data_IF_004306113491
#
_entry.id   IF_004306113491
#
_cell.length_a   1.000
_cell.length_b   1.000
_cell.length_c   1.000
_cell.angle_alpha   90.00
_cell.angle_beta   90.00
_cell.angle_gamma   90.00
#
_symmetry.space_group_name_H-M   'P 1'
#
loop_
_entity.id
_entity.type
_entity.pdbx_description
1 polymer ?
#
# COMPACT_ATOMS: atom_id res chain seq x y z
N UNK A 1 3.56 21.71 5.89
CA UNK A 1 5.04 22.54 5.18
C UNK A 1 5.80 21.67 4.70
N UNK A 2 6.31 20.44 5.03
CA UNK A 2 7.13 19.47 4.63
C UNK A 2 6.68 18.80 3.70
N UNK A 3 5.71 18.19 3.30
CA UNK A 3 5.44 17.45 2.35
C UNK A 3 4.86 18.33 1.15
N UNK A 4 4.62 19.61 1.33
CA UNK A 4 4.78 20.51 -0.52
C UNK A 4 5.65 20.59 -0.99
N UNK A 5 7.11 21.14 0.32
CA UNK A 5 8.23 20.99 -0.26
C UNK A 5 8.78 19.92 -1.27
N UNK A 6 8.53 18.89 -0.29
CA UNK A 6 8.60 17.47 -1.11
C UNK A 6 7.83 16.82 -2.03
N UNK A 7 6.48 17.37 -2.68
CA UNK A 7 6.21 17.06 -3.58
C UNK A 7 6.75 17.41 -5.25
N UNK A 8 7.32 18.72 -4.53
CA UNK A 8 7.55 19.78 -5.90
C UNK A 8 9.33 18.89 -6.21
N UNK A 9 9.58 19.02 -4.99
CA UNK A 9 11.42 18.19 -5.55
C UNK A 9 10.86 16.85 -5.55
N UNK A 10 10.18 16.21 -5.60
CA UNK A 10 9.82 14.49 -6.44
C UNK A 10 9.94 14.57 -7.40
N UNK A 11 9.18 16.24 -8.29
CA UNK A 11 8.99 16.03 -9.68
C UNK A 11 10.52 16.52 -10.47
N UNK A 12 11.06 17.24 -9.65
CA UNK A 12 12.37 18.29 -10.22
C UNK A 12 13.52 17.17 -10.07
N UNK A 13 13.74 16.54 -8.62
CA UNK A 13 15.11 15.88 -8.68
C UNK A 13 15.13 15.10 -7.80
N UNK A 14 16.45 14.01 -7.93
CA UNK A 14 16.71 12.43 -8.10
C UNK A 14 16.41 11.46 -7.19
N UNK A 15 17.34 10.86 -7.23
CA UNK A 15 17.62 9.79 -5.82
C UNK A 15 17.26 10.02 -4.44
N UNK A 16 17.95 11.44 -4.36
CA UNK A 16 18.13 12.30 -2.77
C UNK A 16 16.30 12.11 -2.18
N UNK A 17 15.52 12.27 -2.85
CA UNK A 17 14.46 12.76 -2.53
C UNK A 17 13.28 11.51 -2.30
N UNK A 18 13.60 10.53 -3.52
CA UNK A 18 13.43 9.19 -3.13
C UNK A 18 13.57 8.61 -2.02
N UNK A 19 14.80 8.68 -1.21
CA UNK A 19 15.00 8.51 -0.02
C UNK A 19 14.33 8.66 0.93
N UNK A 20 13.88 10.55 1.12
CA UNK A 20 13.12 10.71 2.37
C UNK A 20 11.54 10.57 2.09
N UNK A 21 10.97 10.38 1.05
CA UNK A 21 9.72 9.55 0.79
C UNK A 21 9.60 8.36 1.15
N UNK A 22 10.76 7.81 0.82
CA UNK A 22 10.49 5.99 1.68
C UNK A 22 10.48 5.85 2.63
N UNK A 23 11.85 7.13 3.56
CA UNK A 23 11.59 7.09 5.02
C UNK A 23 10.29 7.54 5.76
N UNK A 24 9.83 8.05 5.00
CA UNK A 24 8.51 9.10 5.46
C UNK A 24 7.37 8.17 5.25
N UNK A 25 7.24 7.20 4.00
CA UNK A 25 6.16 6.68 4.17
C UNK A 25 5.85 5.13 4.52
N UNK A 26 7.38 4.56 3.47
CA UNK A 26 7.57 3.36 3.73
C UNK A 26 6.83 2.51 4.65
N UNK A 27 7.10 2.57 5.90
CA UNK A 27 6.46 1.88 6.76
C UNK A 27 4.57 1.91 6.82
N UNK A 28 4.44 3.22 6.48
CA UNK A 28 2.84 3.44 6.97
C UNK A 28 2.39 2.63 5.54
N UNK A 29 2.43 2.96 4.78
CA UNK A 29 2.19 2.00 2.79
C UNK A 29 2.93 0.55 3.31
N UNK A 30 3.14 -0.22 3.74
CA UNK A 30 3.77 -1.41 4.19
C UNK A 30 2.74 -1.77 5.15
N UNK A 31 2.25 -1.38 6.29
CA UNK A 31 1.34 -1.29 7.27
C UNK A 31 -0.21 -1.32 6.62
N UNK A 32 -0.19 -0.26 5.54
CA UNK A 32 -1.53 -0.47 4.99
C UNK A 32 -1.54 -1.01 3.78
N UNK A 33 -0.92 -1.88 3.21
CA UNK A 33 -0.83 -2.87 2.30
C UNK A 33 -0.87 -4.38 2.69
N UNK A 34 -0.48 -4.58 4.17
CA UNK A 34 -0.20 -5.55 5.26
C UNK A 34 -1.93 -5.66 5.49
N UNK A 35 -2.52 -4.82 5.53
CA UNK A 35 -3.84 -4.52 6.41
C UNK A 35 -5.04 -5.51 5.36
N UNK A 36 -4.66 -5.04 3.94
CA UNK A 36 -5.50 -5.06 2.63
C UNK A 36 -5.04 -6.45 2.79
N UNK A 37 -3.99 -6.83 2.23
CA UNK A 37 -3.71 -8.36 1.47
C UNK A 37 -3.38 -9.10 2.42
N UNK A 38 -3.61 -9.10 4.27
CA UNK A 38 -3.90 -9.94 5.08
C UNK A 38 -2.40 -10.52 4.82
N UNK A 39 -1.24 -10.46 4.79
CA UNK A 39 0.18 -11.22 4.36
C UNK A 39 0.88 -9.70 4.13
N UNK A 40 2.08 -10.10 5.34
CA UNK A 40 3.37 -9.32 5.12
C UNK A 40 4.19 -8.96 4.16
N UNK A 41 4.59 -10.44 3.49
CA UNK A 41 5.87 -10.35 2.73
C UNK A 41 5.45 -9.81 1.69
N UNK A 42 3.57 -10.41 0.56
CA UNK A 42 3.61 -9.95 -0.22
C UNK A 42 3.23 -8.20 -0.55
N UNK A 43 2.98 -7.86 0.37
CA UNK A 43 3.36 -6.43 1.18
C UNK A 43 4.12 -5.75 1.14
N UNK A 44 4.84 -6.02 1.67
CA UNK A 44 6.81 -5.65 1.28
C UNK A 44 7.26 -5.83 -0.32
N UNK A 45 6.90 -6.33 -0.99
CA UNK A 45 7.22 -6.56 -2.17
C UNK A 45 6.19 -5.30 -2.83
N UNK A 46 5.14 -5.41 -2.81
CA UNK A 46 3.97 -4.41 -3.33
C UNK A 46 4.82 -3.10 -3.01
N UNK A 47 4.98 -2.28 -1.83
CA UNK A 47 5.03 -0.97 -1.11
C UNK A 47 6.61 -1.00 -2.07
N UNK A 48 7.54 -2.10 -2.37
CA UNK A 48 8.99 -1.32 -3.19
C UNK A 48 8.49 -1.42 -4.51
N UNK A 49 7.80 -2.08 -5.27
CA UNK A 49 6.60 -1.83 -6.79
C UNK A 49 6.42 -0.51 -6.75
N UNK A 50 5.72 -0.04 -5.85
CA UNK A 50 5.01 1.21 -5.34
C UNK A 50 5.64 2.26 -5.62
N UNK A 51 7.43 2.61 -4.84
CA UNK A 51 8.08 3.49 -4.84
C UNK A 51 8.87 3.46 -6.25
N UNK A 52 8.95 2.10 -6.75
CA UNK A 52 9.82 1.89 -8.02
C UNK A 52 9.06 2.91 -9.48
N UNK A 53 7.72 2.30 -9.22
CA UNK A 53 6.48 2.84 -9.90
C UNK A 53 6.02 4.44 -10.13
N UNK A 54 6.27 4.88 -8.63
CA UNK A 54 5.71 5.84 -8.15
C UNK A 54 7.14 7.07 -8.88
N UNK A 55 8.40 6.61 -8.76
CA UNK A 55 9.37 7.48 -9.03
C UNK A 55 9.86 7.42 -10.99
N UNK A 56 9.32 6.02 -11.38
CA UNK A 56 9.58 5.81 -13.17
C UNK A 56 8.37 6.92 -13.61
N UNK A 57 7.09 6.89 -12.53
CA UNK A 57 5.76 7.71 -13.29
C UNK A 57 5.62 9.42 -12.32
N UNK A 58 6.79 10.23 -12.18
CA UNK A 58 6.68 11.04 -11.10
C UNK A 58 6.25 11.94 -11.84
N UNK A 59 6.73 12.13 -13.40
CA UNK A 59 6.24 13.36 -14.47
C UNK A 59 4.43 13.62 -14.44
N UNK A 60 3.91 12.25 -13.88
CA UNK A 60 2.50 12.13 -14.02
C UNK A 60 1.72 12.32 -12.83
N UNK A 61 2.65 13.08 -11.57
CA UNK A 61 1.82 13.31 -10.72
C UNK A 61 1.35 15.01 -10.77
N UNK A 62 0.75 15.51 -10.13
CA UNK A 62 0.06 17.04 -10.26
C UNK A 62 1.07 17.95 -9.24
N UNK A 63 1.50 16.82 -8.33
CA UNK A 63 1.89 18.14 -7.46
C UNK A 63 1.25 18.45 -6.43
N UNK A 64 0.11 18.12 -6.21
CA UNK A 64 -0.91 18.19 -4.78
C UNK A 64 -0.75 17.57 -3.65
N UNK A 65 -0.97 16.37 -3.95
CA UNK A 65 -0.95 15.97 -2.70
C UNK A 65 -0.31 14.12 -2.93
N UNK A 66 1.14 14.13 -2.69
CA UNK A 66 1.91 12.90 -2.60
C UNK A 66 1.38 11.93 -2.18
N UNK A 67 1.02 12.02 -0.51
CA UNK A 67 0.93 10.99 0.19
C UNK A 67 -0.81 10.13 -0.42
N UNK A 68 -2.16 10.87 -0.52
CA UNK A 68 -3.10 10.49 -1.15
C UNK A 68 -2.69 9.56 -2.40
N UNK A 69 -1.42 10.63 -3.78
CA UNK A 69 -1.17 9.34 -4.51
C UNK A 69 -0.55 8.32 -4.64
N UNK A 70 0.34 8.11 -3.79
CA UNK A 70 0.81 7.02 -3.09
C UNK A 70 0.08 5.84 -2.35
N UNK A 71 -1.09 6.35 -1.53
CA UNK A 71 -1.84 5.21 -0.89
C UNK A 71 -2.85 4.71 -2.43
N UNK A 72 -3.62 5.96 -3.26
CA UNK A 72 -3.82 5.61 -4.41
C UNK A 72 -3.10 4.58 -5.10
N UNK A 73 -1.91 4.36 -5.47
CA UNK A 73 -1.20 3.37 -6.44
C UNK A 73 -1.02 2.22 -5.75
N UNK A 74 -0.08 2.26 -3.86
CA UNK A 74 -0.42 1.29 -3.53
C UNK A 74 -2.16 0.15 -3.10
N UNK A 75 -3.08 1.04 -2.81
CA UNK A 75 -4.40 0.37 -3.35
C UNK A 75 -4.91 -0.48 -4.44
N UNK A 76 -4.49 0.61 -5.34
CA UNK A 76 -4.46 -0.65 -6.81
C UNK A 76 -4.04 -1.69 -7.15
N UNK A 77 -2.68 -1.41 -6.60
CA UNK A 77 -1.38 -2.71 -6.53
C UNK A 77 -2.24 -3.97 -5.71
N UNK A 78 -2.32 -3.55 -4.61
CA UNK A 78 -2.90 -4.53 -3.43
C UNK A 78 -4.00 -5.35 -4.63
N UNK A 79 -5.14 -4.55 -4.99
CA UNK A 79 -6.18 -5.01 -5.42
C UNK A 79 -5.98 -6.05 -6.64
N UNK A 80 -5.16 -5.43 -7.24
CA UNK A 80 -4.38 -6.10 -8.38
C UNK A 80 -3.78 -7.95 -7.74
N UNK A 81 -2.92 -7.38 -6.97
CA UNK A 81 -2.73 -8.86 -6.29
C UNK A 81 -3.68 -9.58 -5.80
N UNK A 82 -4.70 -9.38 -4.73
CA UNK A 82 -5.79 -10.26 -4.53
C UNK A 82 -6.26 -10.82 -5.56
N UNK A 83 -7.05 -10.08 -6.86
CA UNK A 83 -7.65 -10.54 -8.00
C UNK A 83 -6.33 -11.81 -8.53
N UNK A 84 -5.05 -11.56 -8.39
CA UNK A 84 -4.44 -12.37 -9.09
C UNK A 84 -4.15 -13.90 -8.06
N UNK A 85 -4.08 -13.41 -7.01
CA UNK A 85 -4.39 -14.60 -5.66
C UNK A 85 -5.93 -15.35 -6.44
N UNK A 86 -6.87 -15.00 -6.26
CA UNK A 86 -8.03 -15.73 -6.89
C UNK A 86 -8.25 -16.45 -7.81
N UNK A 87 -6.64 -15.99 -9.00
CA UNK A 87 -6.97 -16.51 -10.57
C UNK A 87 -6.12 -17.41 -10.16
N UNK A 88 -4.93 -17.88 -9.01
CA UNK A 88 -3.93 -18.58 -8.89
C UNK A 88 -4.66 -19.57 -8.26
N UNK A 89 -5.58 -19.21 -7.09
CA UNK A 89 -5.96 -19.98 -6.23
C UNK A 89 -7.21 -21.00 -6.62
N UNK A 90 -7.92 -20.49 -7.77
CA UNK A 90 -8.57 -21.28 -8.83
C UNK A 90 -8.10 -22.26 -9.60
N UNK A 91 -6.39 -21.88 -9.77
CA UNK A 91 -5.90 -22.66 -10.64
C UNK A 91 -5.34 -23.76 -9.36
N UNK A 92 -4.66 -23.25 -9.06
CA UNK A 92 -4.25 -24.20 -7.49
C UNK A 92 -5.26 -24.92 -6.77
N UNK A 93 -6.80 -24.82 -7.23
CA UNK A 93 -7.18 -25.80 -6.11
C UNK A 93 -6.99 -27.28 -7.10
N UNK A 94 -5.84 -27.32 -7.95
CA UNK A 94 -5.50 -28.61 -8.55
C UNK A 94 -3.72 -29.03 -8.19
N UNK A 95 -3.19 -28.18 -7.19
CA UNK A 95 -2.19 -28.76 -6.72
C UNK A 95 -1.78 -27.57 -5.40
N UNK A 96 -1.44 -28.68 -3.76
CA UNK A 96 -1.78 -27.75 -2.70
C UNK A 96 -0.88 -26.67 -2.16
N UNK A 97 -1.60 -25.75 -1.55
CA UNK A 97 -0.67 -24.89 -0.77
C UNK A 97 -0.05 -25.10 0.46
N UNK A 98 1.71 -24.09 0.13
CA UNK A 98 2.31 -24.31 1.40
C UNK A 98 2.29 -22.95 1.91
N UNK A 99 1.77 -22.84 3.47
CA UNK A 99 1.84 -21.68 4.24
C UNK A 99 3.05 -21.20 4.55
N UNK A 100 3.73 -19.91 4.74
CA UNK A 100 4.88 -19.07 4.90
C UNK A 100 5.10 -18.65 6.14
N UNK A 101 6.25 -18.77 7.10
CA UNK A 101 6.57 -18.42 8.47
C UNK A 101 6.03 -16.93 8.54
N UNK A 102 6.26 -16.49 10.20
CA UNK A 102 6.28 -15.74 10.84
C UNK A 102 7.06 -14.81 11.01
N UNK A 103 7.57 -13.86 10.29
CA UNK A 103 8.62 -13.19 11.39
C UNK A 103 8.21 -11.75 10.65
N UNK A 104 7.84 -10.57 11.43
CA UNK A 104 7.19 -9.05 11.27
C UNK A 104 5.81 -8.85 10.39
N UNK A 105 5.16 -8.29 11.55
CA UNK A 105 3.88 -7.56 11.07
C UNK A 105 2.55 -7.42 11.93
N UNK A 106 1.13 -7.26 11.84
CA UNK A 106 0.19 -7.32 12.05
C UNK A 106 0.17 -8.87 13.45
N UNK A 107 -0.40 -8.83 14.38
CA UNK A 107 -0.58 -9.92 15.16
C UNK A 107 -1.44 -10.82 14.23
N UNK A 108 -1.38 -11.76 14.44
CA UNK A 108 -2.52 -12.92 14.11
C UNK A 108 -3.85 -12.56 14.08
N UNK A 109 -4.12 -12.27 15.22
CA UNK A 109 -5.62 -12.24 16.08
C UNK A 109 -5.57 -10.79 15.14
N UNK A 110 -5.22 -9.60 14.77
CA UNK A 110 -5.76 -8.43 14.17
C UNK A 110 -5.97 -9.24 12.26
N UNK A 111 -5.34 -9.53 11.94
CA UNK A 111 -4.87 -10.26 10.86
C UNK A 111 -6.05 -11.40 10.34
N UNK A 112 -6.77 -12.13 11.51
CA UNK A 112 -8.07 -12.92 11.37
C UNK A 112 -8.87 -11.72 11.28
N UNK A 113 -9.33 -10.79 12.20
CA UNK A 113 -9.90 -10.23 12.22
C UNK A 113 -10.61 -9.43 10.89
N UNK A 114 -9.18 -8.32 10.40
CA UNK A 114 -9.15 -8.00 9.01
C UNK A 114 -10.13 -8.68 7.90
N UNK A 115 -9.36 -10.32 7.83
CA UNK A 115 -9.84 -11.09 6.89
C UNK A 115 -11.48 -11.74 6.67
N UNK A 116 -12.22 -11.23 7.93
CA UNK A 116 -13.96 -10.93 7.99
C UNK A 116 -14.29 -9.95 7.49
N UNK A 117 -13.34 -8.89 6.98
CA UNK A 117 -14.04 -7.79 6.02
C UNK A 117 -13.56 -8.05 4.89
N UNK A 118 -14.26 -7.05 3.31
CA UNK A 118 -13.66 -7.33 2.13
C UNK A 118 -12.71 -5.79 1.79
N UNK A 119 -11.85 -6.33 1.21
CA UNK A 119 -10.62 -5.51 0.84
C UNK A 119 -10.92 -3.80 0.70
N UNK A 120 -12.10 -3.60 0.07
CA UNK A 120 -12.28 -2.00 0.30
C UNK A 120 -12.42 -1.53 1.97
N UNK A 121 -13.15 -2.64 2.44
CA UNK A 121 -13.64 -2.21 3.98
C UNK A 121 -12.05 -1.86 4.99
N UNK A 122 -11.32 -2.93 4.52
CA UNK A 122 -9.80 -2.96 5.36
C UNK A 122 -9.06 -2.01 5.46
N UNK A 123 -9.39 -0.75 3.82
CA UNK A 123 -8.44 0.18 3.35
C UNK A 123 -8.95 1.12 4.30
N UNK A 124 -10.32 1.55 3.98
CA UNK A 124 -11.02 2.54 4.85
C UNK A 124 -10.70 2.59 5.95
N UNK A 125 -10.96 1.43 7.08
CA UNK A 125 -10.50 1.16 8.14
C UNK A 125 -9.04 1.86 8.49
N UNK A 126 -8.11 1.16 8.17
CA UNK A 126 -6.97 1.36 8.21
C UNK A 126 -6.10 2.71 7.87
N UNK A 127 -6.74 3.50 6.92
CA UNK A 127 -6.74 4.76 6.37
C UNK A 127 -7.29 5.74 7.54
N UNK A 128 -8.47 5.33 8.07
CA UNK A 128 -9.31 6.29 8.90
C UNK A 128 -8.06 6.08 10.56
N UNK A 129 -7.99 5.12 10.81
CA UNK A 129 -7.55 5.05 12.69
C UNK A 129 -5.85 4.90 12.75
N UNK A 130 -5.36 4.56 11.76
CA UNK A 130 -3.97 4.50 11.94
C UNK A 130 -3.22 6.05 11.20
N UNK A 131 -3.79 6.49 9.99
CA UNK A 131 -3.50 7.82 9.42
C UNK A 131 -3.78 9.10 9.93
N UNK A 132 -5.19 8.87 10.48
CA UNK A 132 -6.35 9.83 10.57
C UNK A 132 -6.52 10.59 9.71
N UNK A 133 -6.62 10.30 8.45
CA UNK A 133 -7.43 10.50 7.32
C UNK A 133 -8.57 10.50 7.08
N UNK A 134 -9.20 12.11 6.99
CA UNK A 134 -10.35 12.98 6.84
C UNK A 134 -11.27 11.90 5.68
N UNK A 135 -12.62 11.55 5.52
CA UNK A 135 -13.81 10.90 4.96
C UNK A 135 -13.56 12.15 3.60
N UNK A 136 -13.41 12.97 3.37
CA UNK A 136 -12.99 13.67 1.81
C UNK A 136 -11.74 12.92 1.39
N UNK A 137 -10.48 12.56 2.13
CA UNK A 137 -9.18 11.86 1.69
C UNK A 137 -9.35 10.91 1.53
N UNK A 138 -10.44 9.44 2.25
CA UNK A 138 -10.73 8.48 1.60
C UNK A 138 -11.26 8.17 0.64
N UNK A 139 -12.35 9.47 0.06
CA UNK A 139 -13.26 9.37 -1.07
C UNK A 139 -12.40 9.11 -1.99
N UNK A 140 -11.31 9.85 -2.28
CA UNK A 140 -9.94 10.39 -3.10
C UNK A 140 -9.43 8.91 -3.55
N UNK A 141 -9.27 8.33 -2.82
CA UNK A 141 -8.24 6.95 -2.51
C UNK A 141 -8.84 5.66 -3.20
N UNK A 142 -9.93 6.36 -3.15
CA UNK A 142 -11.58 4.34 -3.71
C UNK A 142 -12.33 4.50 -4.71
#
# INVERSE_FOLDING_TARGET
MKDIDLSQGFIDSGESELEEIINLYGEKLLRYATAILCDYHEAENIVQEVFLSAYQNRAAFDGDNLSAWLYKITYNRCLNQLKRRKILYFHEIRSEVVLSEKEKGLSDETLRALQKLKPKERALLYGRIMNGQSYEELSQLT
#
